data_IF_523437816302
#
_entry.id   IF_523437816302
#
_cell.length_a   1.000
_cell.length_b   1.000
_cell.length_c   1.000
_cell.angle_alpha   90.00
_cell.angle_beta   90.00
_cell.angle_gamma   90.00
#
_symmetry.space_group_name_H-M   'P 1'
#
loop_
_entity.id
_entity.type
_entity.pdbx_description
1 polymer ?
#
# COMPACT_ATOMS: atom_id res chain seq x y z
N UNK A 1 31.53 15.83 -1.25
CA UNK A 1 30.09 15.57 -1.08
C UNK A 1 29.24 14.29 -1.30
N UNK A 2 29.16 13.41 -0.04
CA UNK A 2 27.86 12.43 -0.34
C UNK A 2 26.99 12.67 -1.06
N UNK A 3 26.97 11.90 -2.15
CA UNK A 3 25.48 11.75 -2.88
C UNK A 3 24.68 10.61 -1.93
N UNK A 4 22.99 11.42 -1.62
CA UNK A 4 22.61 10.50 -1.40
C UNK A 4 21.27 10.18 -2.00
N UNK A 5 21.06 9.22 -2.81
CA UNK A 5 19.91 9.02 -3.03
C UNK A 5 18.70 9.12 -2.45
N UNK A 6 17.60 9.83 -2.96
CA UNK A 6 16.43 10.15 -2.05
C UNK A 6 15.50 8.33 -1.89
N UNK A 7 15.47 8.02 -0.48
CA UNK A 7 15.12 7.11 -0.62
C UNK A 7 13.65 6.65 -1.01
N UNK A 8 12.94 5.96 -1.88
CA UNK A 8 11.58 6.43 -2.60
C UNK A 8 10.70 5.37 -1.91
N UNK A 9 11.04 4.74 -1.56
CA UNK A 9 10.13 3.35 -1.12
C UNK A 9 9.03 3.28 -0.09
N UNK A 10 9.33 4.79 0.83
CA UNK A 10 7.99 5.13 1.75
C UNK A 10 7.21 5.19 1.44
N UNK A 11 6.99 5.40 -0.49
CA UNK A 11 5.72 5.46 -1.01
C UNK A 11 5.03 4.15 -1.52
N UNK A 12 5.69 3.08 -1.47
CA UNK A 12 5.15 1.77 -1.90
C UNK A 12 4.89 1.18 -0.21
N UNK A 13 3.23 0.35 -1.12
CA UNK A 13 2.26 0.29 -0.28
C UNK A 13 2.81 -0.40 0.66
N UNK A 14 2.49 -0.21 2.12
CA UNK A 14 2.66 -0.78 3.37
C UNK A 14 2.35 -2.40 3.03
N UNK A 15 3.19 -3.59 3.37
CA UNK A 15 2.88 -4.64 3.38
C UNK A 15 2.93 -5.37 4.75
N UNK A 16 1.92 -5.63 5.14
CA UNK A 16 1.35 -6.83 6.13
C UNK A 16 1.88 -8.25 6.20
N UNK A 17 2.89 -9.13 6.22
CA UNK A 17 2.66 -10.29 6.12
C UNK A 17 2.68 -10.24 4.79
N UNK A 18 3.40 -10.20 3.98
CA UNK A 18 3.05 -10.04 2.52
C UNK A 18 2.09 -9.50 1.46
N UNK A 19 0.74 -9.19 2.79
CA UNK A 19 -0.40 -8.52 1.79
C UNK A 19 -0.37 -7.40 2.26
N UNK A 20 -0.82 -6.30 1.45
CA UNK A 20 -1.23 -4.81 1.71
C UNK A 20 -2.31 -4.64 2.60
N UNK A 21 -2.22 -3.85 3.62
CA UNK A 21 -3.18 -3.35 4.48
C UNK A 21 -4.82 -3.51 4.40
N UNK A 22 -5.15 -3.25 3.03
CA UNK A 22 -6.60 -3.39 2.94
C UNK A 22 -6.73 -5.22 2.58
N UNK A 23 -6.10 -5.68 2.12
CA UNK A 23 -6.16 -7.16 2.01
C UNK A 23 -6.21 -7.72 3.18
N UNK A 24 -4.61 -7.18 4.17
CA UNK A 24 -4.69 -7.93 5.64
C UNK A 24 -5.90 -7.42 6.33
N UNK A 25 -6.11 -6.16 6.52
CA UNK A 25 -7.98 -5.80 6.85
C UNK A 25 -9.03 -6.90 6.85
N UNK A 26 -8.66 -7.23 5.33
CA UNK A 26 -9.93 -8.35 4.96
C UNK A 26 -9.86 -9.64 5.69
N UNK A 27 -8.90 -9.94 5.58
CA UNK A 27 -8.15 -11.04 6.42
C UNK A 27 -8.83 -10.97 7.76
N UNK A 28 -8.24 -10.00 8.70
CA UNK A 28 -8.65 -9.76 10.00
C UNK A 28 -10.18 -9.84 10.38
N UNK A 29 -11.23 -9.44 9.43
CA UNK A 29 -12.38 -9.84 9.43
C UNK A 29 -12.71 -10.89 9.19
N UNK A 30 -12.33 -11.60 8.64
CA UNK A 30 -12.59 -12.96 8.25
C UNK A 30 -12.87 -13.76 9.44
N UNK A 31 -11.30 -13.42 10.17
CA UNK A 31 -10.78 -14.28 11.55
C UNK A 31 -11.81 -13.59 12.22
N UNK A 32 -12.11 -12.56 13.02
CA UNK A 32 -13.05 -12.14 13.71
C UNK A 32 -14.94 -12.86 13.78
N UNK A 33 -15.17 -12.58 12.20
CA UNK A 33 -16.51 -12.89 11.89
C UNK A 33 -16.32 -14.89 12.61
N UNK A 34 -15.39 -15.26 11.81
CA UNK A 34 -15.01 -16.58 11.95
C UNK A 34 -15.13 -17.30 13.46
N UNK A 35 -14.28 -16.61 14.21
CA UNK A 35 -13.80 -16.67 15.44
C UNK A 35 -15.42 -16.41 16.50
N UNK A 36 -16.25 -15.46 16.06
CA UNK A 36 -17.30 -15.45 16.83
C UNK A 36 -18.58 -16.31 16.26
N UNK A 37 -18.49 -16.91 14.76
CA UNK A 37 -19.11 -18.08 15.07
C UNK A 37 -18.61 -19.08 15.36
N UNK A 38 -17.92 -20.10 15.67
CA UNK A 38 -17.19 -20.87 16.66
C UNK A 38 -17.73 -20.87 17.84
N UNK A 39 -17.69 -19.89 18.70
CA UNK A 39 -17.92 -19.28 19.81
C UNK A 39 -19.45 -19.76 20.14
N UNK A 40 -20.52 -19.70 19.01
CA UNK A 40 -21.45 -20.06 18.92
C UNK A 40 -22.02 -21.15 18.65
N UNK A 41 -21.04 -21.69 17.76
CA UNK A 41 -21.38 -23.17 17.42
C UNK A 41 -21.44 -24.30 17.98
N UNK A 42 -20.19 -24.39 19.08
CA UNK A 42 -20.31 -25.54 20.34
C UNK A 42 -20.00 -26.70 19.46
N UNK A 43 -18.97 -26.81 18.66
CA UNK A 43 -18.47 -28.15 17.72
C UNK A 43 -17.59 -28.24 17.10
N UNK A 44 -16.43 -29.09 17.26
CA UNK A 44 -15.42 -29.61 17.09
C UNK A 44 -15.02 -29.42 15.40
N UNK A 45 -16.03 -29.76 14.72
CA UNK A 45 -16.50 -29.45 13.45
C UNK A 45 -15.81 -27.40 12.70
N UNK A 46 -16.46 -26.66 13.56
CA UNK A 46 -16.72 -25.34 13.89
C UNK A 46 -14.90 -24.65 13.62
N UNK A 47 -14.58 -25.44 14.85
CA UNK A 47 -13.35 -25.30 14.54
C UNK A 47 -12.35 -25.46 13.46
N UNK A 48 -12.18 -26.73 13.19
CA UNK A 48 -11.56 -27.00 11.73
C UNK A 48 -12.51 -26.83 10.36
N UNK A 49 -13.53 -26.29 10.60
CA UNK A 49 -13.92 -25.20 9.45
C UNK A 49 -13.50 -24.18 9.36
N UNK A 50 -13.22 -23.07 10.42
CA UNK A 50 -13.70 -21.95 10.35
C UNK A 50 -11.78 -21.78 10.58
N UNK A 51 -11.01 -23.01 11.06
CA UNK A 51 -9.38 -22.35 10.76
C UNK A 51 -8.96 -22.42 9.24
N UNK A 52 -9.54 -23.95 8.85
CA UNK A 52 -9.20 -23.63 7.71
C UNK A 52 -9.19 -23.23 6.01
N UNK A 53 -10.94 -22.82 6.58
CA UNK A 53 -11.54 -21.70 5.94
C UNK A 53 -10.83 -19.81 5.87
N UNK A 54 -10.33 -20.04 6.90
CA UNK A 54 -9.46 -18.90 6.97
C UNK A 54 -7.66 -18.87 6.63
N UNK A 55 -7.27 -20.18 6.73
CA UNK A 55 -6.01 -20.54 5.87
C UNK A 55 -6.13 -20.41 4.42
N UNK A 56 -7.55 -21.05 3.91
CA UNK A 56 -7.79 -20.72 2.49
C UNK A 56 -7.73 -19.65 1.88
N UNK A 57 -9.05 -18.85 3.00
CA UNK A 57 -9.02 -17.33 2.39
C UNK A 57 -7.31 -16.62 2.09
N UNK A 58 -6.68 -16.97 3.47
CA UNK A 58 -5.59 -16.06 3.20
C UNK A 58 -4.57 -16.28 2.21
N UNK A 59 -4.27 -17.65 1.28
CA UNK A 59 -3.74 -18.50 0.25
C UNK A 59 -4.63 -17.44 -0.75
N UNK A 60 -5.97 -17.46 -0.81
CA UNK A 60 -6.62 -16.63 -1.99
C UNK A 60 -6.54 -15.37 -2.38
N UNK A 61 -6.06 -14.84 -0.82
CA UNK A 61 -5.60 -13.19 -1.19
C UNK A 61 -4.13 -13.03 -1.16
N UNK A 62 -3.17 -13.50 -1.35
CA UNK A 62 -2.00 -13.67 -1.63
C UNK A 62 -1.87 -14.33 -3.41
N UNK A 63 -2.39 -15.27 -3.82
CA UNK A 63 -2.69 -15.84 -4.60
C UNK A 63 -3.14 -14.32 -6.02
N UNK A 64 -3.93 -13.76 -5.21
CA UNK A 64 -4.80 -12.49 -5.89
C UNK A 64 -3.82 -11.36 -5.88
N UNK A 65 -3.04 -11.23 -5.19
CA UNK A 65 -1.91 -10.21 -5.40
C UNK A 65 -0.63 -10.25 -5.96
N UNK A 66 -0.98 -11.46 -5.86
CA UNK A 66 0.43 -12.17 -7.08
C UNK A 66 0.40 -11.74 -8.37
N UNK A 67 -1.34 -11.67 -8.88
CA UNK A 67 -1.97 -11.24 -9.51
C UNK A 67 -1.52 -10.10 -10.39
N UNK A 68 -2.48 -9.21 -9.05
CA UNK A 68 -2.42 -7.84 -9.38
C UNK A 68 -1.29 -6.40 -9.19
N UNK A 69 0.16 -7.26 -8.82
CA UNK A 69 1.38 -7.33 -8.72
C UNK A 69 1.39 -6.97 -10.07
N UNK A 70 1.22 -8.09 -11.37
CA UNK A 70 1.96 -7.96 -12.23
C UNK A 70 0.95 -7.32 -13.11
N UNK A 71 -0.37 -6.85 -13.02
CA UNK A 71 -1.27 -6.14 -13.64
C UNK A 71 -1.12 -4.30 -12.90
N UNK A 72 0.11 -4.00 -12.25
CA UNK A 72 0.41 -3.04 -11.95
C UNK A 72 0.54 -2.03 -12.66
N UNK A 73 -0.98 -1.03 -13.00
CA UNK A 73 -1.48 -0.35 -13.09
C UNK A 73 -0.48 1.08 -13.18
N UNK A 74 0.21 1.39 -14.66
CA UNK A 74 0.38 2.65 -14.75
C UNK A 74 1.03 3.64 -13.42
N UNK A 75 2.68 3.96 -13.26
CA UNK A 75 3.07 5.05 -12.81
C UNK A 75 2.30 5.93 -12.79
N UNK A 76 1.36 6.71 -11.72
CA UNK A 76 0.73 7.90 -12.31
C UNK A 76 1.80 9.17 -11.16
N UNK A 77 2.82 8.71 -11.16
CA UNK A 77 3.86 9.73 -10.56
C UNK A 77 4.96 10.05 -11.99
N UNK A 78 5.09 11.28 -12.12
CA UNK A 78 5.92 11.81 -13.48
C UNK A 78 7.03 12.10 -13.12
N UNK A 79 8.11 11.31 -13.81
CA UNK A 79 9.53 10.90 -13.29
C UNK A 79 10.39 12.41 -12.67
N UNK A 80 10.05 13.65 -13.44
CA UNK A 80 10.74 14.48 -13.15
C UNK A 80 9.44 15.73 -12.54
N UNK A 81 9.42 16.03 -11.30
CA UNK A 81 9.42 17.28 -10.57
C UNK A 81 10.74 18.16 -10.36
N UNK A 82 11.26 18.37 -11.19
CA UNK A 82 12.17 19.40 -11.63
C UNK A 82 12.02 20.61 -10.94
N UNK A 83 12.03 20.30 -9.57
CA UNK A 83 12.07 22.26 -8.70
C UNK A 83 13.84 23.28 -9.75
N UNK A 84 13.26 23.19 -10.78
CA UNK A 84 14.32 24.42 -11.30
C UNK A 84 14.11 25.58 -10.40
N UNK A 85 15.31 26.01 -9.59
CA UNK A 85 15.51 26.91 -8.89
C UNK A 85 15.08 28.29 -9.77
N UNK A 86 14.05 28.80 -9.34
CA UNK A 86 13.73 30.63 -9.45
C UNK A 86 14.84 31.37 -9.26
N UNK A 87 15.72 31.78 -10.39
CA UNK A 87 16.80 32.49 -9.55
C UNK A 87 16.79 34.07 -9.35
N UNK A 88 16.06 33.93 -8.58
CA UNK A 88 16.16 35.54 -7.64
C UNK A 88 16.58 36.70 -8.81
N UNK A 89 17.68 36.65 -9.49
CA UNK A 89 17.91 37.86 -10.28
C UNK A 89 17.40 38.48 -11.50
N UNK A 90 16.64 37.40 -12.07
CA UNK A 90 16.18 37.76 -13.07
C UNK A 90 14.59 38.43 -12.94
N UNK A 91 13.95 38.91 -11.70
CA UNK A 91 12.52 39.32 -11.53
C UNK A 91 12.84 40.49 -11.13
N UNK A 92 14.43 40.96 -10.30
CA UNK A 92 14.25 42.14 -9.94
C UNK A 92 14.69 43.19 -11.26
N UNK A 93 15.13 43.29 -12.17
CA UNK A 93 15.62 43.80 -13.36
C UNK A 93 14.30 44.47 -14.01
N UNK A 94 13.08 43.63 -13.69
CA UNK A 94 11.94 44.83 -14.09
C UNK A 94 11.43 45.74 -13.22
N UNK A 95 11.77 45.70 -12.15
CA UNK A 95 11.27 47.04 -11.26
C UNK A 95 12.02 48.22 -11.25
N UNK A 96 12.64 48.36 -11.89
CA UNK A 96 13.69 49.99 -11.81
C UNK A 96 13.84 50.47 -13.41
N UNK A 97 13.29 49.66 -13.82
CA UNK A 97 13.14 50.76 -15.48
C UNK A 97 11.41 51.72 -15.75
N UNK A 98 10.83 51.26 -14.51
CA UNK A 98 8.97 52.11 -14.42
C UNK A 98 9.24 53.05 -13.62
N UNK A 99 10.56 53.64 -13.09
CA UNK A 99 10.67 55.25 -12.35
C UNK A 99 11.22 55.91 -13.10
#
# INVERSE_FOLDING_TARGET
MKTYTPYRDIRKEALIFGLPVYLFALQMIAVIVGLLAIIFAFGWMSILIGCSGNFLLYLMLINLKKLSARIQVFQMFPRHISTKQLKPNHFMIRTYESL
#
